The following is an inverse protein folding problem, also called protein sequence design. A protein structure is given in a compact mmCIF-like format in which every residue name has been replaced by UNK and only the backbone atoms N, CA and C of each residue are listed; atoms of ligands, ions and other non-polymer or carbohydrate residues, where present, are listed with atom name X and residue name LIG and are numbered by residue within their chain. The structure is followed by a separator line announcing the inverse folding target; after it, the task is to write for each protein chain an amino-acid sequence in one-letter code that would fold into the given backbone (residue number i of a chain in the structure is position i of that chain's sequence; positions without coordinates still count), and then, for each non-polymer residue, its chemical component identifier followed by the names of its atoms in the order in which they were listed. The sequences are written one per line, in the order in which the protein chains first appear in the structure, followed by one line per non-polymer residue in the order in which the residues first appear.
data_IF_152981964393
#
_entry.id   IF_152981964393
#
_cell.length_a   1.000
_cell.length_b   1.000
_cell.length_c   1.000
_cell.angle_alpha   90.00
_cell.angle_beta   90.00
_cell.angle_gamma   90.00
#
_symmetry.space_group_name_H-M   'P 1'
#
loop_
_entity.id
_entity.type
_entity.pdbx_description
1 polymer ?
#
# COMPACT_ATOMS: atom_id res chain seq x y z
N UNK A 1 -15.90 14.68 17.60
CA UNK A 1 -14.88 14.55 17.08
C UNK A 1 -15.01 15.35 15.71
N UNK A 2 -14.05 16.11 15.37
CA UNK A 2 -13.64 16.66 14.06
C UNK A 2 -12.88 16.38 13.32
N UNK A 3 -13.02 16.08 11.63
CA UNK A 3 -12.30 15.19 10.85
C UNK A 3 -12.04 15.69 9.84
N UNK A 4 -10.65 15.36 8.72
CA UNK A 4 -10.45 15.99 7.75
C UNK A 4 -10.69 14.95 6.74
N UNK A 5 -11.49 14.89 6.04
CA UNK A 5 -11.91 13.90 4.66
C UNK A 5 -11.07 13.55 3.57
N UNK A 6 -10.35 13.38 3.32
CA UNK A 6 -10.09 13.59 2.00
C UNK A 6 -10.61 12.49 0.78
N UNK A 7 -11.35 12.89 0.23
CA UNK A 7 -12.39 12.53 -0.45
C UNK A 7 -12.12 12.31 -1.90
N UNK A 8 -11.93 10.60 -3.08
CA UNK A 8 -11.33 10.91 -4.27
C UNK A 8 -12.58 9.96 -4.40
N UNK A 9 -13.28 11.30 -5.33
CA UNK A 9 -14.94 10.89 -6.51
C UNK A 9 -14.60 10.21 -7.34
N UNK A 10 -13.18 10.03 -7.77
CA UNK A 10 -12.31 8.99 -9.28
C UNK A 10 -12.48 6.92 -8.36
N UNK A 11 -12.56 6.97 -6.99
CA UNK A 11 -12.01 5.70 -6.78
C UNK A 11 -13.13 4.92 -7.27
N UNK A 12 -13.38 3.80 -7.36
CA UNK A 12 -14.11 2.22 -7.84
C UNK A 12 -14.54 3.15 -9.42
N UNK A 13 -13.56 3.55 -10.07
CA UNK A 13 -14.39 3.62 -11.29
C UNK A 13 -15.28 4.72 -11.18
N UNK A 14 -14.86 5.61 -10.02
CA UNK A 14 -16.30 6.86 -10.23
C UNK A 14 -17.37 6.38 -9.45
N UNK A 15 -17.69 5.28 -9.02
CA UNK A 15 -18.82 4.83 -7.86
C UNK A 15 -18.78 5.75 -6.98
N UNK A 16 -17.59 5.93 -6.12
CA UNK A 16 -17.24 7.28 -5.23
C UNK A 16 -17.71 7.85 -5.16
N UNK A 17 -18.35 8.76 -6.67
CA UNK A 17 -18.72 10.02 -6.66
C UNK A 17 -20.35 10.22 -6.25
N UNK A 18 -20.71 9.14 -6.93
CA UNK A 18 -22.79 8.88 -6.33
C UNK A 18 -22.94 8.49 -4.42
N UNK A 19 -21.59 7.91 -4.03
CA UNK A 19 -21.46 8.00 -2.66
C UNK A 19 -21.59 9.13 -1.92
N UNK A 20 -21.05 9.74 -1.76
CA UNK A 20 -20.75 10.97 -1.16
C UNK A 20 -21.96 11.54 -0.38
N UNK A 21 -23.43 12.01 -0.92
CA UNK A 21 -24.23 12.34 -0.34
C UNK A 21 -24.61 11.02 0.89
N UNK A 22 -24.74 9.80 0.90
CA UNK A 22 -24.59 9.12 1.56
C UNK A 22 -23.58 8.77 2.78
N UNK A 23 -22.53 8.83 2.37
CA UNK A 23 -21.21 9.19 3.28
C UNK A 23 -21.80 10.27 4.18
N UNK A 24 -21.69 11.26 3.38
CA UNK A 24 -22.03 12.58 4.32
C UNK A 24 -23.34 12.13 5.52
N UNK A 25 -23.76 11.99 4.88
CA UNK A 25 -25.26 12.12 5.86
C UNK A 25 -25.03 10.91 7.19
N UNK A 26 -24.48 9.87 6.90
CA UNK A 26 -23.93 9.02 7.45
C UNK A 26 -22.96 9.45 9.29
N UNK A 27 -22.16 10.06 8.33
CA UNK A 27 -20.74 11.03 9.02
C UNK A 27 -21.47 11.80 10.45
N UNK A 28 -22.72 12.87 9.83
CA UNK A 28 -23.09 13.43 10.55
C UNK A 28 -24.28 13.03 11.53
N UNK A 29 -24.65 11.72 11.08
CA UNK A 29 -25.79 11.22 11.99
C UNK A 29 -24.97 10.04 13.04
N UNK A 30 -23.44 10.01 12.77
CA UNK A 30 -22.86 9.63 14.04
C UNK A 30 -22.19 10.74 14.96
N UNK A 31 -22.56 11.95 14.74
CA UNK A 31 -22.03 13.30 14.84
C UNK A 31 -20.62 13.42 15.16
N UNK A 32 -20.05 12.84 14.02
CA UNK A 32 -18.57 13.39 13.55
C UNK A 32 -18.81 14.37 12.64
N UNK A 33 -17.80 15.65 12.90
CA UNK A 33 -17.75 17.40 12.61
C UNK A 33 -16.81 16.57 11.57
N UNK A 34 -17.37 16.77 10.38
CA UNK A 34 -16.66 16.57 9.12
C UNK A 34 -16.19 17.50 7.77
N UNK A 35 -14.84 18.23 7.67
CA UNK A 35 -14.33 18.48 6.43
C UNK A 35 -14.07 17.95 6.01
N UNK A 36 -14.86 17.80 4.56
CA UNK A 36 -14.53 17.13 3.20
C UNK A 36 -14.19 17.55 2.32
N UNK A 37 -12.94 17.33 1.64
CA UNK A 37 -11.99 18.21 0.45
C UNK A 37 -12.19 17.01 -0.26
N UNK A 38 -12.77 17.27 -1.38
CA UNK A 38 -12.60 16.33 -2.47
C UNK A 38 -11.16 16.44 -3.72
N UNK A 39 -10.61 15.35 -3.96
CA UNK A 39 -9.21 15.47 -4.78
C UNK A 39 -10.36 15.46 -5.97
N UNK A 40 -9.04 16.69 -7.04
CA UNK A 40 -9.67 16.81 -8.40
C UNK A 40 -8.40 16.18 -9.41
N UNK A 41 -7.40 15.86 -9.27
CA UNK A 41 -6.01 14.90 -9.82
C UNK A 41 -5.53 14.24 -9.10
N UNK A 42 -4.72 12.89 -9.71
CA UNK A 42 -3.37 12.36 -8.81
C UNK A 42 -2.43 13.28 -8.40
N UNK A 43 -2.17 13.21 -6.95
CA UNK A 43 -1.54 13.63 -6.42
C UNK A 43 -2.15 14.85 -5.12
N UNK A 44 -3.58 15.02 -5.93
CA UNK A 44 -4.24 16.28 -4.86
C UNK A 44 -4.02 15.51 -3.36
N UNK A 45 -4.37 14.50 -3.11
CA UNK A 45 -4.88 14.63 -1.93
C UNK A 45 -3.46 14.19 -1.15
N UNK A 46 -1.95 14.18 -2.03
CA UNK A 46 -0.80 14.54 -1.55
C UNK A 46 -1.06 15.88 -0.63
N UNK A 47 -1.25 16.44 -1.80
CA UNK A 47 -1.49 18.52 -1.34
C UNK A 47 -2.17 18.84 -0.11
N UNK A 48 -3.35 18.46 -0.02
CA UNK A 48 -4.58 18.64 0.64
C UNK A 48 -3.95 18.49 2.06
N UNK A 49 -3.53 16.97 2.10
CA UNK A 49 -2.81 16.53 3.36
C UNK A 49 -1.45 17.04 4.21
N UNK A 50 -0.50 17.73 2.82
CA UNK A 50 0.65 17.95 2.88
C UNK A 50 0.33 20.16 3.84
N UNK A 51 -0.35 20.30 3.34
CA UNK A 51 -0.94 21.81 3.62
C UNK A 51 -2.36 22.26 4.64
N UNK A 52 -2.72 20.58 4.92
CA UNK A 52 -3.67 20.78 6.05
C UNK A 52 -3.25 21.45 7.47
N UNK A 53 -4.15 22.54 8.58
CA UNK A 53 -3.68 22.34 9.55
C UNK A 53 -4.26 21.17 10.18
N UNK A 54 -3.38 20.15 10.70
CA UNK A 54 -3.36 18.69 11.26
C UNK A 54 -3.80 19.36 12.80
N UNK A 55 -3.27 20.16 13.78
CA UNK A 55 -3.57 20.44 14.74
C UNK A 55 -5.31 21.08 14.58
N UNK A 56 -5.89 21.38 13.79
CA UNK A 56 -7.65 21.41 13.45
C UNK A 56 -8.62 20.09 13.63
N UNK A 57 -7.82 18.88 13.79
CA UNK A 57 -9.07 18.08 13.45
C UNK A 57 -8.21 16.80 14.09
N UNK A 58 -8.99 15.84 15.06
CA UNK A 58 -8.70 14.89 15.98
C UNK A 58 -8.58 13.67 15.04
N UNK A 59 -8.58 13.27 13.43
CA UNK A 59 -8.26 12.47 12.77
C UNK A 59 -7.94 12.89 11.56
N UNK A 60 -7.06 12.19 10.29
CA UNK A 60 -7.30 12.54 8.71
C UNK A 60 -7.83 11.20 8.44
N UNK A 61 -8.78 11.22 7.56
CA UNK A 61 -9.53 10.03 6.72
C UNK A 61 -9.14 10.12 5.18
N UNK A 62 -8.74 8.70 4.76
CA UNK A 62 -8.87 8.63 3.47
C UNK A 62 -9.70 8.25 2.91
N UNK A 63 -11.09 8.54 1.80
CA UNK A 63 -11.92 8.22 1.01
C UNK A 63 -11.40 7.75 0.03
N UNK A 64 -10.98 6.50 -0.55
CA UNK A 64 -10.64 6.03 -1.55
C UNK A 64 -10.28 4.62 -1.52
N UNK A 65 -9.36 4.30 -2.23
CA UNK A 65 -8.69 3.13 -2.41
C UNK A 65 -7.00 3.10 -1.90
N UNK A 66 -6.10 2.31 -2.05
CA UNK A 66 -5.16 2.15 -1.59
C UNK A 66 -4.19 3.17 -2.23
N UNK A 67 -4.44 3.72 -3.81
CA UNK A 67 -3.65 4.66 -4.06
C UNK A 67 -4.25 6.31 -3.37
N UNK A 68 -5.33 6.35 -2.64
CA UNK A 68 -5.68 7.63 -2.00
C UNK A 68 -5.04 7.29 -0.76
N UNK A 69 -5.00 6.05 0.06
CA UNK A 69 -4.02 5.84 1.05
C UNK A 69 -2.63 6.34 1.18
N UNK A 70 -2.25 5.98 0.26
CA UNK A 70 -0.73 5.85 -0.36
C UNK A 70 -0.22 7.71 -0.49
N UNK A 71 -1.35 8.39 -1.10
CA UNK A 71 -1.27 10.06 -1.38
C UNK A 71 -1.50 10.72 -0.30
N UNK A 72 -2.56 10.37 0.73
CA UNK A 72 -3.04 10.77 1.95
C UNK A 72 -1.62 10.59 3.10
N UNK A 73 -1.05 9.33 3.28
CA UNK A 73 0.05 9.33 4.21
C UNK A 73 0.89 10.13 3.11
N UNK A 74 1.58 10.32 2.55
CA UNK A 74 2.56 11.05 1.54
C UNK A 74 2.62 12.22 2.29
N UNK A 75 1.44 12.73 1.77
CA UNK A 75 0.69 14.22 2.45
C UNK A 75 1.40 14.50 3.56
N UNK A 76 0.34 13.38 4.24
CA UNK A 76 0.89 13.33 6.19
C UNK A 76 2.34 13.55 6.55
N UNK A 77 3.27 12.59 6.25
CA UNK A 77 4.42 12.59 6.32
C UNK A 77 5.37 14.17 5.74
N UNK A 78 4.63 14.94 4.64
CA UNK A 78 5.22 15.83 3.90
C UNK A 78 4.69 16.74 5.19
N UNK A 79 4.00 17.36 6.41
CA UNK A 79 3.56 18.21 6.25
C UNK A 79 4.20 18.44 7.65
N UNK A 80 4.87 19.99 7.37
CA UNK A 80 5.29 20.72 8.58
C UNK A 80 5.15 20.31 9.78
N UNK A 81 3.97 19.67 10.45
CA UNK A 81 3.50 19.50 11.57
C UNK A 81 4.13 18.40 12.03
N UNK A 82 3.70 17.38 11.45
CA UNK A 82 5.01 16.19 11.17
C UNK A 82 6.23 16.25 12.18
N UNK A 83 6.84 17.20 11.46
CA UNK A 83 8.51 17.70 12.47
C UNK A 83 8.66 17.76 14.01
N UNK A 84 7.50 18.64 14.36
CA UNK A 84 6.87 18.90 15.74
C UNK A 84 6.78 17.61 17.27
N UNK A 85 6.50 16.68 16.51
CA UNK A 85 6.13 15.42 17.30
C UNK A 85 4.93 15.52 18.62
N UNK A 86 4.44 16.43 18.45
CA UNK A 86 3.21 16.80 20.01
C UNK A 86 1.97 16.37 18.69
N UNK A 87 1.16 15.98 18.84
CA UNK A 87 -0.12 15.69 18.77
C UNK A 87 -0.45 15.28 17.32
N UNK A 88 0.05 13.93 16.78
CA UNK A 88 -0.76 13.99 15.22
C UNK A 88 -1.65 13.10 15.22
N UNK A 89 -2.65 13.81 14.59
CA UNK A 89 -4.02 13.19 14.73
C UNK A 89 -4.10 11.82 13.80
N UNK A 90 -4.53 10.29 14.08
CA UNK A 90 -4.61 9.06 13.44
C UNK A 90 -5.14 9.53 11.86
N UNK A 91 -4.57 8.63 11.52
CA UNK A 91 -5.03 8.10 10.29
C UNK A 91 -6.54 7.07 10.08
N UNK A 92 -7.61 7.41 9.06
CA UNK A 92 -8.58 6.52 9.03
C UNK A 92 -8.91 6.17 7.36
N UNK A 93 -9.46 4.96 7.33
CA UNK A 93 -9.95 5.02 6.18
C UNK A 93 -11.16 4.50 5.90
N UNK A 94 -11.95 5.38 4.70
CA UNK A 94 -13.36 4.85 4.58
C UNK A 94 -13.05 4.21 2.50
N UNK A 95 -13.51 2.59 2.86
CA UNK A 95 -12.88 2.18 1.70
C UNK A 95 -14.58 2.59 0.39
N UNK A 96 -13.65 2.70 -0.53
CA UNK A 96 -14.95 3.39 -1.87
C UNK A 96 -13.92 2.95 -3.15
N UNK A 97 -12.70 2.59 -2.98
CA UNK A 97 -11.78 2.19 -4.34
C UNK A 97 -12.21 0.83 -4.53
N UNK A 98 -11.41 0.36 -5.91
CA UNK A 98 -11.51 -0.81 -6.31
C UNK A 98 -10.47 -2.31 -6.12
N UNK A 99 -9.57 -1.76 -5.94
CA UNK A 99 -8.41 -2.34 -4.67
C UNK A 99 -8.41 -1.60 -3.28
N UNK A 100 -8.46 -2.33 -2.32
CA UNK A 100 -7.96 -2.44 -0.98
C UNK A 100 -7.69 -2.82 -0.58
N UNK A 101 -6.21 -3.35 -0.44
CA UNK A 101 -5.28 -4.04 0.19
C UNK A 101 -5.72 -3.89 1.66
N UNK A 102 -5.42 -2.55 2.16
CA UNK A 102 -4.86 -2.36 3.70
C UNK A 102 -6.55 -2.44 4.35
N UNK A 103 -7.74 -2.26 3.95
CA UNK A 103 -9.06 -2.07 4.49
C UNK A 103 -9.29 -3.93 4.96
N UNK A 104 -8.49 -4.90 4.07
CA UNK A 104 -8.24 -6.25 4.63
C UNK A 104 -7.95 -6.56 5.96
N UNK A 105 -6.97 -5.90 6.21
CA UNK A 105 -6.01 -5.58 7.27
C UNK A 105 -7.21 -5.25 8.53
N UNK A 106 -8.13 -4.33 8.12
CA UNK A 106 -9.14 -4.54 9.19
C UNK A 106 -10.49 -4.91 8.96
N UNK A 107 -10.46 -5.81 8.31
CA UNK A 107 -11.56 -6.96 8.15
C UNK A 107 -12.71 -6.36 7.53
N UNK A 108 -12.35 -5.46 6.53
CA UNK A 108 -13.16 -4.77 5.83
C UNK A 108 -13.38 -5.12 4.44
N UNK A 109 -14.52 -4.80 3.63
CA UNK A 109 -14.32 -5.42 2.18
C UNK A 109 -14.76 -3.49 1.25
N UNK A 110 -14.58 -3.45 0.08
CA UNK A 110 -14.77 -2.23 -0.35
C UNK A 110 -15.93 -2.07 -0.26
N UNK A 111 -17.04 -2.51 0.41
CA UNK A 111 -18.44 -2.07 0.18
C UNK A 111 -19.03 -1.76 1.74
N UNK A 112 -17.71 -1.91 2.56
CA UNK A 112 -18.30 -1.66 4.68
C UNK A 112 -17.61 0.01 5.23
N UNK A 113 -18.41 0.78 3.72
CA UNK A 113 -17.57 2.13 4.00
C UNK A 113 -18.27 2.52 5.31
N UNK A 114 -19.71 2.34 5.71
CA UNK A 114 -20.78 2.25 7.08
C UNK A 114 -19.82 2.14 8.13
N UNK A 115 -19.90 0.79 8.34
CA UNK A 115 -18.62 0.09 9.23
C UNK A 115 -17.29 0.82 9.89
N UNK A 116 -16.76 1.04 8.26
CA UNK A 116 -15.42 1.81 8.09
C UNK A 116 -15.67 3.64 9.22
N UNK A 117 -16.60 4.02 8.91
CA UNK A 117 -16.94 5.45 9.53
C UNK A 117 -17.52 4.95 11.35
N UNK A 118 -17.66 3.86 11.47
CA UNK A 118 -18.38 3.50 12.52
C UNK A 118 -17.49 3.09 13.78
N UNK A 119 -15.85 2.45 12.89
CA UNK A 119 -15.02 2.29 13.42
C UNK A 119 -14.43 3.68 13.87
N UNK A 120 -14.43 4.64 12.37
CA UNK A 120 -13.88 6.11 13.13
C UNK A 120 -14.68 6.93 13.98
N UNK A 121 -15.95 6.87 14.31
CA UNK A 121 -16.57 7.50 15.24
C UNK A 121 -15.79 6.86 16.34
N UNK A 122 -15.60 5.24 17.11
CA UNK A 122 -15.32 4.88 17.84
C UNK A 122 -14.10 5.59 18.63
N UNK A 123 -13.05 6.05 17.92
CA UNK A 123 -11.68 7.08 18.08
C UNK A 123 -11.06 6.05 18.98
N UNK A 124 -10.60 4.62 18.19
CA UNK A 124 -9.56 3.98 18.87
C UNK A 124 -8.10 3.63 18.28
N UNK A 125 -7.29 4.63 18.35
CA UNK A 125 -6.12 4.35 17.60
C UNK A 125 -5.41 3.61 18.14
N UNK A 126 -4.85 2.95 17.14
CA UNK A 126 -3.55 1.38 17.10
C UNK A 126 -2.51 2.32 16.52
N UNK A 127 -1.15 2.10 17.47
CA UNK A 127 0.18 2.16 16.65
C UNK A 127 0.48 1.17 15.80
N UNK A 128 0.84 1.48 14.43
CA UNK A 128 1.47 1.46 13.35
C UNK A 128 2.99 1.48 12.49
N UNK A 129 3.31 0.22 12.72
CA UNK A 129 4.75 0.03 11.70
C UNK A 129 4.94 1.14 10.03
N UNK A 130 5.68 1.53 9.74
CA UNK A 130 4.98 2.52 8.05
C UNK A 130 6.49 1.89 7.59
N UNK A 131 6.28 1.23 6.44
CA UNK A 131 7.35 1.42 5.41
C UNK A 131 7.69 2.81 4.79
N UNK A 132 9.37 3.24 4.77
CA UNK A 132 9.77 3.86 4.31
C UNK A 132 11.07 3.80 3.47
N UNK A 133 10.67 4.60 2.39
CA UNK A 133 11.54 3.98 0.58
C UNK A 133 12.39 5.60 0.74
N UNK A 134 13.37 5.02 -0.01
CA UNK A 134 14.17 6.39 -0.69
C UNK A 134 15.01 5.77 -1.97
N UNK A 135 14.39 6.44 -3.15
CA UNK A 135 14.53 6.43 -4.28
C UNK A 135 14.85 7.65 -4.90
N UNK A 136 15.94 7.84 -6.21
CA UNK A 136 16.20 9.35 -6.68
C UNK A 136 16.07 10.42 -5.87
N UNK A 137 16.93 9.77 -4.55
CA UNK A 137 16.90 11.32 -3.32
C UNK A 137 15.55 12.00 -3.37
N UNK A 138 13.94 11.11 -3.60
CA UNK A 138 12.75 11.18 -2.63
C UNK A 138 12.73 10.24 -1.69
N UNK A 139 12.18 10.36 -0.73
CA UNK A 139 11.77 9.69 0.14
C UNK A 139 9.88 9.49 0.47
N UNK A 140 9.22 8.39 0.77
CA UNK A 140 8.27 8.09 0.14
C UNK A 140 7.77 7.17 1.44
N UNK A 141 6.41 7.16 1.65
CA UNK A 141 6.01 6.43 3.17
C UNK A 141 4.93 5.28 2.30
N UNK A 142 4.76 4.21 2.71
CA UNK A 142 3.97 2.70 2.22
C UNK A 142 3.20 1.89 3.62
N UNK A 143 1.97 1.60 3.23
CA UNK A 143 1.53 0.94 4.64
C UNK A 143 1.41 -0.45 3.96
N UNK A 144 1.00 -0.55 2.89
CA UNK A 144 0.86 -2.28 2.37
C UNK A 144 2.38 -2.59 1.79
N UNK A 145 2.96 -2.54 0.66
CA UNK A 145 3.93 -3.10 -0.18
C UNK A 145 4.48 -2.02 -1.25
N UNK A 146 5.97 -2.55 -1.12
CA UNK A 146 6.61 -2.13 -2.13
C UNK A 146 7.43 -3.67 -3.13
N UNK A 147 6.72 -3.21 -4.00
CA UNK A 147 7.43 -4.54 -4.87
C UNK A 147 8.46 -3.82 -6.37
N UNK A 148 8.76 -4.77 -6.71
CA UNK A 148 10.04 -4.60 -8.18
C UNK A 148 10.02 -5.54 -9.14
N UNK A 149 11.24 -5.39 -9.65
CA UNK A 149 11.02 -6.83 -11.02
C UNK A 149 10.23 -7.19 -11.78
N UNK A 150 9.57 -8.39 -11.62
CA UNK A 150 8.82 -9.03 -12.95
C UNK A 150 7.38 -8.58 -12.94
N UNK A 151 7.58 -7.91 -11.19
CA UNK A 151 5.89 -7.41 -10.41
C UNK A 151 5.76 -5.76 -11.48
N UNK A 152 6.13 -5.22 -11.38
CA UNK A 152 6.67 -4.27 -12.06
C UNK A 152 6.05 -4.03 -13.77
N UNK A 153 6.86 -5.07 -14.31
CA UNK A 153 6.18 -5.67 -15.46
C UNK A 153 4.96 -5.83 -15.78
N UNK A 154 4.01 -6.91 -14.35
CA UNK A 154 2.82 -7.22 -14.59
C UNK A 154 1.89 -6.10 -14.84
N UNK A 155 1.96 -4.92 -13.52
CA UNK A 155 1.88 -3.65 -13.31
C UNK A 155 1.47 -2.48 -14.89
N UNK A 156 2.55 -2.72 -15.04
CA UNK A 156 2.44 -2.10 -16.50
C UNK A 156 1.46 -2.69 -17.80
N UNK A 157 1.60 -3.70 -18.00
CA UNK A 157 0.93 -4.75 -18.69
C UNK A 157 -0.64 -4.86 -18.14
N UNK A 158 -0.86 -4.56 -17.27
CA UNK A 158 -2.23 -4.59 -16.45
C UNK A 158 -3.38 -2.94 -16.61
N UNK A 159 -2.45 -1.86 -17.05
CA UNK A 159 -2.65 -0.49 -17.35
C UNK A 159 -4.12 -0.56 -18.40
N UNK A 160 -3.43 -0.82 -19.69
CA UNK A 160 -4.58 -1.06 -20.43
C UNK A 160 -5.50 -2.24 -20.23
N UNK A 161 -5.75 -3.09 -19.41
CA UNK A 161 -6.41 -3.88 -19.55
C UNK A 161 -7.50 -3.33 -18.52
N UNK A 162 -7.06 -2.34 -17.36
CA UNK A 162 -8.15 -1.64 -16.18
C UNK A 162 -9.55 -1.80 -16.53
N UNK A 163 -10.26 -1.87 -17.84
CA UNK A 163 -11.72 -1.82 -18.09
C UNK A 163 -12.17 -3.40 -17.81
N UNK A 164 -11.31 -4.38 -17.45
CA UNK A 164 -11.77 -5.86 -16.79
C UNK A 164 -11.57 -6.04 -15.43
N UNK A 165 -11.30 -4.98 -14.95
CA UNK A 165 -11.45 -4.83 -13.23
C UNK A 165 -10.77 -5.46 -12.40
N UNK A 166 -11.35 -6.11 -11.55
CA UNK A 166 -10.67 -6.97 -11.08
C UNK A 166 -9.28 -8.73 -11.79
N UNK A 167 -9.86 -8.94 -12.57
CA UNK A 167 -9.02 -9.49 -13.44
C UNK A 167 -7.95 -8.99 -14.12
N UNK A 168 -8.06 -7.78 -14.63
CA UNK A 168 -6.71 -6.99 -15.34
C UNK A 168 -5.31 -7.61 -14.78
N UNK A 169 -5.32 -8.03 -13.65
CA UNK A 169 -3.71 -8.12 -13.19
C UNK A 169 -3.38 -9.57 -13.28
N UNK A 170 -4.27 -10.81 -13.03
CA UNK A 170 -4.28 -12.05 -13.29
C UNK A 170 -4.03 -12.33 -15.02
N UNK A 171 -5.03 -11.53 -15.46
CA UNK A 171 -4.64 -11.38 -17.39
C UNK A 171 -3.08 -11.05 -17.68
N UNK A 172 -2.54 -9.93 -17.02
CA UNK A 172 -1.32 -9.67 -17.20
C UNK A 172 -0.17 -10.05 -16.87
N UNK A 173 -0.27 -11.05 -15.48
CA UNK A 173 0.37 -11.71 -15.12
C UNK A 173 0.75 -12.70 -16.13
N UNK A 174 -0.30 -13.67 -16.45
CA UNK A 174 -0.20 -14.90 -17.43
C UNK A 174 0.07 -14.54 -18.63
N UNK A 175 0.07 -13.04 -19.49
CA UNK A 175 0.57 -12.53 -20.62
C UNK A 175 2.03 -12.23 -20.32
N UNK A 176 2.66 -11.59 -19.00
CA UNK A 176 3.79 -11.72 -19.11
C UNK A 176 4.92 -12.66 -18.44
N UNK A 177 4.27 -13.87 -18.04
CA UNK A 177 4.98 -14.88 -17.44
C UNK A 177 5.32 -15.56 -18.93
N UNK A 178 5.38 -15.22 -20.35
CA UNK A 178 5.98 -15.32 -21.71
C UNK A 178 7.23 -14.89 -21.56
N UNK A 179 6.92 -14.06 -21.04
CA UNK A 179 8.34 -13.06 -21.43
C UNK A 179 9.11 -13.26 -19.68
N UNK A 180 9.14 -14.06 -18.82
CA UNK A 180 9.96 -14.10 -17.76
C UNK A 180 11.48 -14.27 -17.61
N UNK A 181 12.15 -12.92 -16.93
CA UNK A 181 13.32 -12.89 -16.99
C UNK A 181 13.62 -12.89 -15.29
N UNK A 182 14.95 -13.44 -14.97
CA UNK A 182 15.63 -12.91 -14.39
C UNK A 182 16.79 -12.39 -14.30
N UNK A 183 17.39 -11.28 -13.29
CA UNK A 183 18.07 -10.48 -13.46
C UNK A 183 19.41 -10.33 -11.65
N UNK A 184 20.06 -10.59 -12.15
CA UNK A 184 21.03 -10.19 -10.71
C UNK A 184 20.50 -9.23 -9.85
N UNK A 185 20.61 -9.22 -8.78
CA UNK A 185 20.57 -8.35 -7.51
C UNK A 185 21.04 -8.39 -6.72
N UNK A 186 22.15 -7.43 -6.00
CA UNK A 186 22.31 -7.37 -4.93
C UNK A 186 21.41 -6.77 -3.73
N UNK A 187 21.44 -7.40 -2.77
CA UNK A 187 20.18 -7.27 -2.17
C UNK A 187 21.22 -6.93 -0.56
N UNK A 188 20.95 -6.04 0.24
CA UNK A 188 21.25 -6.12 1.71
C UNK A 188 20.00 -5.85 2.58
N UNK A 189 20.37 -6.72 3.63
CA UNK A 189 19.47 -6.51 4.51
C UNK A 189 20.26 -6.72 6.29
N UNK A 190 19.23 -5.85 6.82
CA UNK A 190 19.85 -5.34 8.15
C UNK A 190 21.80 -5.49 7.73
N UNK A 191 21.99 -4.95 6.91
CA UNK A 191 23.90 -4.90 6.99
C UNK A 191 24.31 -5.86 6.26
N UNK A 192 23.93 -7.18 5.76
CA UNK A 192 24.29 -8.43 5.51
C UNK A 192 24.00 -8.39 3.94
N UNK A 193 24.86 -8.41 3.06
CA UNK A 193 24.97 -8.41 1.03
C UNK A 193 24.93 -9.62 1.29
N UNK A 194 23.73 -10.43 0.07
CA UNK A 194 23.64 -11.52 -0.40
C UNK A 194 23.12 -10.85 -2.01
N UNK A 195 23.69 -11.74 -2.98
CA UNK A 195 23.51 -11.54 -3.89
C UNK A 195 22.66 -12.66 -5.05
N UNK A 196 21.43 -12.79 -5.46
CA UNK A 196 20.42 -13.31 -6.05
C UNK A 196 20.07 -13.39 -7.60
N UNK A 197 20.00 -14.43 -8.21
CA UNK A 197 19.11 -14.37 -9.71
C UNK A 197 17.56 -14.33 -9.28
N UNK A 198 17.36 -13.28 -8.94
CA UNK A 198 16.03 -12.87 -8.47
C UNK A 198 15.07 -12.56 -9.49
N UNK A 199 13.93 -12.87 -9.77
CA UNK A 199 12.70 -12.47 -10.57
C UNK A 199 12.05 -11.12 -9.62
N UNK A 200 11.45 -11.40 -8.51
CA UNK A 200 10.84 -10.16 -8.34
C UNK A 200 11.23 -9.79 -6.79
N UNK A 201 11.34 -8.72 -6.05
CA UNK A 201 11.42 -8.24 -5.07
C UNK A 201 9.98 -7.93 -4.05
N UNK A 202 9.58 -8.71 -3.40
CA UNK A 202 8.13 -7.55 -2.44
C UNK A 202 8.65 -7.54 -1.14
N UNK A 203 8.55 -6.14 -0.52
CA UNK A 203 9.16 -5.92 0.84
C UNK A 203 7.48 -5.15 1.44
N UNK A 204 6.93 -5.98 2.24
CA UNK A 204 5.81 -5.95 2.47
C UNK A 204 5.65 -5.33 4.19
N UNK A 205 4.84 -4.55 4.53
CA UNK A 205 4.51 -4.01 5.84
C UNK A 205 3.09 -4.82 6.23
N UNK A 206 2.60 -5.10 4.91
CA UNK A 206 0.68 -5.64 5.36
C UNK A 206 0.85 -6.59 4.40
N UNK A 207 -0.33 -7.78 4.70
CA UNK A 207 -0.23 -9.27 4.39
C UNK A 207 -0.63 -9.32 2.84
N UNK A 208 -1.61 -8.03 2.56
CA UNK A 208 -2.09 -7.93 1.13
C UNK A 208 -1.88 -7.24 0.24
N UNK A 209 -1.70 -7.94 -1.11
CA UNK A 209 -1.65 -6.45 -1.97
C UNK A 209 -2.58 -6.62 -2.74
N UNK A 210 -3.01 -5.58 -3.95
CA UNK A 210 -4.11 -5.50 -4.83
C UNK A 210 -5.44 -6.25 -4.02
N UNK A 211 -6.40 -6.57 -4.84
CA UNK A 211 -7.71 -6.92 -4.08
C UNK A 211 -7.58 -8.57 -3.57
N UNK A 212 -6.55 -9.66 -3.65
CA UNK A 212 -7.31 -10.65 -3.27
C UNK A 212 -5.74 -11.57 -3.22
N UNK A 213 -4.36 -10.77 -3.61
CA UNK A 213 -3.19 -11.43 -3.44
C UNK A 213 -2.87 -11.59 -1.46
N UNK A 214 -2.86 -12.26 -0.82
CA UNK A 214 -1.59 -12.94 0.09
C UNK A 214 -0.56 -13.17 0.05
N UNK A 215 0.15 -11.85 -0.07
CA UNK A 215 1.16 -11.85 -0.26
C UNK A 215 2.22 -12.44 1.12
N UNK A 216 2.19 -11.80 2.04
CA UNK A 216 3.12 -11.81 2.79
C UNK A 216 2.08 -12.54 4.01
N UNK A 217 1.86 -13.55 4.29
CA UNK A 217 0.96 -14.12 5.31
C UNK A 217 1.55 -13.90 6.17
N UNK A 218 2.86 -13.71 6.65
CA UNK A 218 3.11 -13.25 8.25
C UNK A 218 3.77 -12.19 8.99
N UNK A 219 3.34 -11.59 8.01
CA UNK A 219 3.25 -9.95 7.91
C UNK A 219 2.36 -9.46 9.27
N UNK A 220 2.86 -8.69 10.14
CA UNK A 220 2.75 -8.15 11.40
C UNK A 220 2.83 -5.97 11.48
N UNK A 221 1.71 -5.28 11.50
CA UNK A 221 2.07 -3.88 11.55
C UNK A 221 2.43 -3.29 12.57
N UNK A 222 3.16 -3.93 13.86
CA UNK A 222 3.48 -3.40 14.81
C UNK A 222 4.56 -4.36 15.28
N UNK A 223 5.60 -5.04 14.97
CA UNK A 223 6.39 -5.99 15.31
C UNK A 223 7.97 -4.85 14.98
N UNK A 224 8.04 -3.76 14.22
CA UNK A 224 8.79 -3.44 13.87
C UNK A 224 10.33 -3.69 12.65
N UNK A 225 9.33 -4.48 11.70
CA UNK A 225 10.06 -5.37 10.54
C UNK A 225 9.04 -5.02 9.37
N UNK A 226 9.75 -5.74 8.18
CA UNK A 226 9.31 -5.50 6.63
C UNK A 226 9.35 -7.10 6.58
N UNK A 227 8.21 -7.93 5.90
CA UNK A 227 8.59 -9.25 5.01
C UNK A 227 8.73 -9.01 4.34
N UNK A 228 10.35 -9.66 3.59
CA UNK A 228 10.90 -9.43 2.52
C UNK A 228 10.75 -10.71 1.66
N UNK A 229 10.03 -10.67 0.65
CA UNK A 229 9.55 -11.82 -0.21
C UNK A 229 10.56 -12.08 -1.73
N UNK A 230 11.74 -12.56 -1.78
CA UNK A 230 12.34 -12.79 -2.96
C UNK A 230 12.01 -14.02 -3.44
N UNK A 231 11.17 -14.19 -4.74
CA UNK A 231 11.35 -15.11 -5.83
C UNK A 231 12.81 -15.10 -6.71
N UNK A 232 13.80 -16.45 -6.45
CA UNK A 232 14.63 -16.43 -7.09
C UNK A 232 14.20 -17.12 -8.98
N UNK A 233 15.34 -17.56 -9.40
CA UNK A 233 14.98 -17.70 -10.95
C UNK A 233 14.20 -19.22 -10.61
N UNK A 234 12.92 -19.11 -11.34
CA UNK A 234 12.14 -20.31 -11.57
C UNK A 234 11.74 -20.42 -12.99
N UNK A 235 11.32 -22.19 -13.34
CA UNK A 235 10.83 -22.32 -14.64
C UNK A 235 9.25 -21.70 -14.64
N UNK A 236 8.88 -21.24 -15.80
CA UNK A 236 7.40 -20.94 -16.70
C UNK A 236 6.15 -21.48 -15.70
N UNK A 237 6.21 -22.90 -15.54
CA UNK A 237 5.31 -24.27 -15.72
C UNK A 237 5.61 -23.86 -13.83
N UNK A 238 6.41 -23.35 -13.28
CA UNK A 238 6.43 -23.61 -11.68
C UNK A 238 6.11 -22.62 -11.46
N UNK A 239 6.33 -21.53 -11.94
CA UNK A 239 5.42 -20.01 -11.50
C UNK A 239 4.26 -19.72 -11.54
N UNK A 240 3.67 -20.72 -12.44
CA UNK A 240 2.02 -20.96 -12.54
C UNK A 240 1.39 -21.54 -11.04
N UNK A 241 2.06 -22.51 -10.70
CA UNK A 241 1.89 -22.84 -9.16
C UNK A 241 1.99 -22.21 -8.29
N UNK A 242 2.94 -21.62 -8.38
CA UNK A 242 3.58 -20.66 -7.19
C UNK A 242 2.14 -19.45 -7.04
N UNK A 243 2.10 -18.82 -8.44
CA UNK A 243 1.21 -17.83 -8.63
C UNK A 243 0.00 -17.95 -7.99
N UNK A 244 -0.65 -19.51 -8.47
CA UNK A 244 -1.87 -19.85 -7.63
C UNK A 244 -1.71 -20.29 -6.08
N UNK A 245 -0.88 -20.31 -5.67
CA UNK A 245 -0.90 -20.42 -3.91
C UNK A 245 -0.31 -19.11 -3.45
N UNK A 246 -0.48 -17.83 -4.34
CA UNK A 246 -0.77 -16.82 -3.67
C UNK A 246 -1.72 -16.01 -2.86
N UNK A 247 -2.66 -16.91 -3.59
CA UNK A 247 -4.00 -16.59 -3.05
C UNK A 247 -4.37 -17.07 -2.02
N UNK A 248 -3.45 -18.38 -1.30
CA UNK A 248 -3.98 -18.85 0.15
C UNK A 248 -2.51 -18.44 0.84
N UNK A 249 -1.64 -17.54 0.61
CA UNK A 249 -0.46 -17.55 1.31
C UNK A 249 0.86 -18.57 1.66
N UNK A 250 0.24 -19.76 0.42
CA UNK A 250 1.57 -21.43 0.92
C UNK A 250 2.32 -20.69 -0.30
N UNK A 251 2.61 -19.95 -0.94
CA UNK A 251 3.68 -19.47 -2.11
C UNK A 251 4.61 -19.83 -1.03
N UNK A 252 4.91 -19.44 0.19
CA UNK A 252 5.88 -19.05 1.33
C UNK A 252 7.06 -20.24 1.72
N UNK A 253 5.99 -21.50 0.86
CA UNK A 253 6.86 -22.78 1.26
C UNK A 253 7.40 -23.69 0.14
N UNK A 254 7.42 -22.64 -1.04
CA UNK A 254 8.31 -23.29 -2.54
C UNK A 254 9.86 -23.03 -1.75
N UNK A 255 10.37 -23.70 -2.53
CA UNK A 255 12.02 -23.77 -2.32
C UNK A 255 12.87 -22.21 -2.64
N UNK A 256 11.66 -21.63 -3.93
CA UNK A 256 12.98 -20.19 -4.74
C UNK A 256 12.16 -19.40 -4.18
N UNK A 257 11.28 -19.08 -2.86
CA UNK A 257 10.83 -18.23 -2.28
C UNK A 257 11.82 -18.37 -1.18
N UNK A 258 12.51 -16.90 -0.98
CA UNK A 258 12.98 -16.20 0.32
C UNK A 258 11.75 -15.73 1.36
N UNK A 259 11.58 -16.08 2.34
CA UNK A 259 10.93 -15.07 2.98
C UNK A 259 11.63 -14.82 4.10
N UNK A 260 12.44 -13.69 4.44
CA UNK A 260 12.90 -12.93 5.79
C UNK A 260 12.07 -11.84 6.52
N UNK A 261 11.66 -11.77 7.22
CA UNK A 261 11.79 -10.68 8.03
C UNK A 261 12.85 -9.16 8.31
N UNK A 262 13.14 -8.46 8.53
CA UNK A 262 14.32 -7.47 8.72
C UNK A 262 13.52 -5.92 9.06
N UNK A 263 14.30 -5.19 9.24
CA UNK A 263 14.13 -3.86 9.88
C UNK A 263 14.67 -3.06 8.29
N UNK A 264 15.62 -3.42 7.53
CA UNK A 264 16.15 -2.69 6.54
C UNK A 264 16.14 -3.27 5.34
N UNK A 265 16.40 -3.03 4.23
CA UNK A 265 16.66 -3.69 2.82
C UNK A 265 16.89 -2.83 2.11
N UNK A 266 18.19 -2.49 1.18
CA UNK A 266 18.56 -2.11 0.19
C UNK A 266 18.55 -2.75 -0.94
N UNK A 267 18.19 -2.50 -2.24
CA UNK A 267 17.98 -3.40 -3.38
C UNK A 267 19.00 -2.29 -4.89
N UNK A 268 19.67 -3.16 -5.32
CA UNK A 268 20.25 -2.88 -5.80
C UNK A 268 20.29 -4.01 -7.57
N UNK A 269 20.16 -3.51 -8.38
CA UNK A 269 19.58 -4.11 -9.71
C UNK A 269 20.36 -4.18 -10.78
N UNK A 270 20.91 -5.18 -11.44
CA UNK A 270 22.34 -4.82 -12.68
C UNK A 270 21.75 -3.64 -13.60
N UNK A 271 20.36 -3.70 -13.88
CA UNK A 271 19.72 -2.78 -14.54
C UNK A 271 18.54 -2.25 -13.99
N UNK A 272 18.78 -0.72 -13.35
CA UNK A 272 17.65 0.13 -12.67
C UNK A 272 16.01 -0.37 -13.35
N UNK A 273 15.45 -0.94 -12.54
CA UNK A 273 14.06 -1.38 -12.77
C UNK A 273 13.33 -0.20 -12.28
N UNK A 274 11.65 -0.33 -12.09
CA UNK A 274 10.68 0.26 -11.63
C UNK A 274 10.37 0.14 -10.53
N UNK A 275 9.98 0.59 -9.31
CA UNK A 275 9.34 0.35 -8.03
C UNK A 275 7.55 0.83 -8.71
N UNK A 276 6.85 -0.04 -7.14
CA UNK A 276 5.50 -0.52 -7.30
C UNK A 276 5.20 -0.43 -5.99
N UNK A 277 4.89 0.65 -5.33
CA UNK A 277 4.73 1.35 -3.76
C UNK A 277 3.19 1.08 -4.11
N UNK A 278 2.27 -0.23 -3.08
CA UNK A 278 0.77 0.10 -2.90
C UNK A 278 -0.01 0.57 -4.64
N UNK A 279 0.64 -0.53 -5.58
CA UNK A 279 0.07 -0.45 -6.68
C UNK A 279 0.14 0.89 -7.65
N UNK A 280 1.31 1.70 -6.99
CA UNK A 280 1.36 2.77 -8.23
C UNK A 280 2.85 2.74 -8.56
N UNK A 281 3.12 3.13 -9.96
CA UNK A 281 4.82 3.09 -10.73
C UNK A 281 5.57 4.32 -10.28
N UNK A 282 6.47 4.19 -9.30
CA UNK A 282 7.37 5.46 -8.84
C UNK A 282 8.92 4.93 -8.31
N UNK A 283 9.50 5.87 -8.66
CA UNK A 283 11.02 5.84 -8.65
C UNK A 283 11.48 4.48 -9.19
N UNK A 284 12.84 3.99 -8.84
CA UNK A 284 13.30 3.29 -9.31
C UNK A 284 14.48 2.77 -8.44
N UNK A 285 15.14 1.55 -8.90
CA UNK A 285 16.76 0.81 -7.58
C UNK A 285 17.15 1.62 -8.83
N UNK A 286 18.61 1.69 -7.48
CA UNK A 286 18.50 1.47 -6.39
C UNK A 286 17.43 2.14 -5.10
N UNK A 287 17.11 1.28 -3.89
CA UNK A 287 16.45 1.77 -3.25
C UNK A 287 16.41 1.18 -2.11
N UNK A 288 16.55 1.93 -1.23
CA UNK A 288 16.74 1.88 0.42
C UNK A 288 15.33 2.24 0.95
N UNK A 289 14.85 1.14 2.15
CA UNK A 289 13.58 0.50 2.50
C UNK A 289 13.81 0.27 4.20
N UNK A 290 13.36 0.72 4.61
CA UNK A 290 13.56 0.54 6.07
C UNK A 290 11.79 0.45 7.16
N UNK A 291 11.64 -0.27 7.97
CA UNK A 291 10.30 -0.14 8.78
C UNK A 291 10.74 1.46 10.26
N UNK A 292 9.89 1.98 9.92
CA UNK A 292 9.41 2.91 10.81
C UNK A 292 8.77 2.23 12.03
N UNK A 293 9.33 1.83 12.97
CA UNK A 293 8.55 1.41 14.12
C UNK A 293 7.28 1.78 15.18
N UNK A 294 6.18 1.66 14.75
CA UNK A 294 5.15 2.27 15.71
C UNK A 294 4.88 3.85 15.30
N UNK A 295 5.42 3.66 14.29
CA UNK A 295 5.23 5.64 13.84
C UNK A 295 3.67 6.14 13.39
N UNK A 296 2.80 5.71 13.25
CA UNK A 296 1.81 6.61 12.58
C UNK A 296 0.42 5.60 13.58
N UNK A 297 -0.28 6.98 14.51
CA UNK A 297 -1.81 6.11 14.95
C UNK A 297 -2.74 5.94 14.03
N UNK A 298 -3.31 5.02 13.44
CA UNK A 298 -4.57 4.50 12.91
C UNK A 298 -6.11 4.06 13.41
N UNK A 299 -6.58 4.46 13.09
CA UNK A 299 -8.26 3.70 13.47
C UNK A 299 -8.20 2.82 13.22
N UNK A 300 -8.44 1.73 14.54
CA UNK A 300 -9.29 0.51 14.14
C UNK A 300 -10.47 -0.29 14.86
N UNK A 301 -11.01 -1.27 14.58
CA UNK A 301 -11.46 -1.77 15.61
C UNK A 301 -11.22 -2.74 16.92
#
# INVERSE_FOLDING_TARGET
MKILVIYNPQAGGGRAKALLPDITAYIEAKGLDATIISTNYSGHAVEIAANAKLDDYDAIIASGGDGTLFEVLNGYYQNPIQASKQNKPPIGLIPNGTGNAFMRELNLSATDWKKAIDIIAQNNPRLLDVGRFTTENKTYHFLNIVGMGFVTDIAEASLPLKWMGNTSYTVATLLKMIFLKSQKMTIEIDGKCLERDGVFIEVANSRYTGTTFFIAPEAELDDGKLDIIILNKISRLKLLRVFTSIFDGTHINYPEIEYIKARTIKVIEEKPGKLIPDGEILGSTPVEIECLHKDIEFLWD
#
